data_IF_573437278958
#
_entry.id   IF_573437278958
#
_cell.length_a   1.000
_cell.length_b   1.000
_cell.length_c   1.000
_cell.angle_alpha   90.00
_cell.angle_beta   90.00
_cell.angle_gamma   90.00
#
_symmetry.space_group_name_H-M   'P 1'
#
loop_
_entity.id
_entity.type
_entity.pdbx_description
1 polymer ?
#
# COMPACT_ATOMS: atom_id res chain seq x y z
N UNK A 1 6.70 1.38 32.90
CA UNK A 1 7.38 0.82 31.64
C UNK A 1 6.79 -0.41 31.42
N UNK A 2 5.71 -1.69 32.02
CA UNK A 2 5.71 -2.63 31.32
C UNK A 2 4.29 -2.41 30.61
N UNK A 3 3.55 -1.35 30.94
CA UNK A 3 2.30 -0.45 30.24
C UNK A 3 2.65 0.00 28.81
N UNK A 4 4.10 0.42 28.73
CA UNK A 4 4.52 0.62 27.38
C UNK A 4 5.31 -0.28 26.97
N UNK A 5 5.78 -1.44 27.25
CA UNK A 5 6.33 -2.46 26.60
C UNK A 5 5.17 -3.61 25.76
N UNK A 6 3.97 -3.41 26.73
CA UNK A 6 2.86 -3.78 25.95
C UNK A 6 2.06 -3.69 25.27
N UNK A 7 2.15 -2.06 25.09
CA UNK A 7 1.81 -1.21 23.81
C UNK A 7 2.70 -1.36 22.29
N UNK A 8 4.33 -1.33 23.17
CA UNK A 8 4.56 -2.02 21.59
C UNK A 8 4.47 -3.16 20.74
N UNK A 9 4.36 -3.89 21.93
CA UNK A 9 4.18 -5.23 21.55
C UNK A 9 2.84 -5.34 20.83
N UNK A 10 1.30 -5.06 21.46
CA UNK A 10 0.57 -4.85 20.19
C UNK A 10 0.40 -3.69 19.45
N UNK A 11 1.04 -3.09 19.45
CA UNK A 11 1.43 -2.21 17.92
C UNK A 11 2.44 -3.24 16.75
N UNK A 12 2.90 -3.81 17.00
CA UNK A 12 3.86 -4.79 16.36
C UNK A 12 3.25 -5.95 15.88
N UNK A 13 1.85 -6.60 17.06
CA UNK A 13 1.34 -7.70 16.14
C UNK A 13 0.03 -7.47 15.39
N UNK A 14 -0.38 -5.91 15.63
CA UNK A 14 -1.39 -5.46 14.54
C UNK A 14 -0.19 -5.18 13.21
N UNK A 15 0.60 -4.47 13.04
CA UNK A 15 1.38 -4.29 12.10
C UNK A 15 1.49 -5.89 11.68
N UNK A 16 2.21 -6.99 11.80
CA UNK A 16 2.42 -8.21 11.26
C UNK A 16 1.32 -8.69 11.24
N UNK A 17 -0.04 -8.93 11.95
CA UNK A 17 -1.59 -9.32 11.30
C UNK A 17 -1.32 -8.92 10.14
N UNK A 18 -1.46 -7.51 9.86
CA UNK A 18 -1.35 -6.89 8.56
C UNK A 18 -1.02 -7.46 7.49
N UNK A 19 0.47 -7.95 7.63
CA UNK A 19 1.67 -8.21 6.42
C UNK A 19 1.23 -9.71 6.53
N UNK A 20 0.99 -10.77 7.39
CA UNK A 20 0.50 -11.81 7.10
C UNK A 20 -0.94 -11.95 6.14
N UNK A 21 -1.99 -11.36 6.99
CA UNK A 21 -3.71 -11.48 6.23
C UNK A 21 -2.90 -11.10 4.68
N UNK A 22 -2.47 -9.60 4.37
CA UNK A 22 -1.77 -8.94 2.52
C UNK A 22 -1.45 -10.34 2.18
N UNK A 23 -0.27 -10.61 2.57
CA UNK A 23 0.52 -12.15 1.85
C UNK A 23 -0.43 -12.79 1.60
N UNK A 24 -0.99 -13.76 2.53
CA UNK A 24 -2.30 -14.56 2.14
C UNK A 24 -3.09 -14.31 1.10
N UNK A 25 -3.82 -13.01 0.98
CA UNK A 25 -4.55 -12.67 0.19
C UNK A 25 -3.81 -12.31 -1.38
N UNK A 26 -2.95 -11.36 -1.39
CA UNK A 26 -2.22 -11.90 -2.53
C UNK A 26 -1.76 -13.22 -2.79
N UNK A 27 -1.35 -14.12 -2.41
CA UNK A 27 -1.27 -15.70 -2.52
C UNK A 27 -2.59 -16.25 -3.22
N UNK A 28 -3.50 -16.42 -2.39
CA UNK A 28 -4.44 -16.70 -2.56
C UNK A 28 -5.65 -15.89 -4.07
N UNK A 29 -5.44 -14.38 -4.63
CA UNK A 29 -5.28 -14.24 -5.58
C UNK A 29 -4.50 -14.64 -6.83
N UNK A 30 -3.61 -15.13 -7.06
CA UNK A 30 -2.92 -15.62 -8.08
C UNK A 30 -2.88 -17.31 -8.19
N UNK A 31 -3.46 -17.77 -7.03
CA UNK A 31 -3.73 -19.75 -7.02
C UNK A 31 -5.07 -19.52 -7.75
N UNK A 32 -6.11 -18.59 -6.71
CA UNK A 32 -7.74 -18.84 -6.85
C UNK A 32 -7.99 -17.72 -7.80
N UNK A 33 -7.47 -16.81 -8.48
CA UNK A 33 -7.57 -16.06 -9.29
C UNK A 33 -8.60 -14.45 -8.76
N UNK A 34 -8.44 -13.55 -9.08
CA UNK A 34 -9.20 -12.25 -8.62
C UNK A 34 -10.58 -11.86 -9.07
N UNK A 35 -11.48 -13.23 -9.12
CA UNK A 35 -12.98 -13.18 -8.67
C UNK A 35 -13.09 -13.86 -7.55
N UNK A 36 -12.70 -14.68 -6.56
CA UNK A 36 -12.25 -15.47 -5.73
C UNK A 36 -11.64 -14.36 -4.42
N UNK A 37 -10.30 -14.11 -4.96
CA UNK A 37 -9.34 -13.02 -3.74
C UNK A 37 -9.18 -11.80 -4.84
N UNK A 38 -9.10 -10.69 -3.60
CA UNK A 38 -8.70 -9.09 -4.11
C UNK A 38 -7.31 -9.29 -4.16
N UNK A 39 -6.81 -8.15 -5.42
CA UNK A 39 -5.87 -8.16 -5.90
C UNK A 39 -4.77 -7.36 -4.76
N UNK A 40 -3.56 -7.33 -4.83
CA UNK A 40 -3.23 -6.64 -3.88
C UNK A 40 -3.19 -4.94 -4.12
N UNK A 41 -3.38 -4.48 -5.39
CA UNK A 41 -4.00 -3.33 -5.60
C UNK A 41 -5.08 -2.63 -4.90
N UNK A 42 -5.84 -3.86 -5.00
CA UNK A 42 -7.44 -3.48 -4.47
C UNK A 42 -6.98 -3.19 -3.17
N UNK A 43 -6.47 -4.08 -1.91
CA UNK A 43 -5.82 -3.67 -1.16
C UNK A 43 -5.04 -2.52 -0.14
N UNK A 44 -4.40 -1.47 -1.22
CA UNK A 44 -4.04 -0.62 -1.75
C UNK A 44 -4.43 0.57 -1.71
N UNK A 45 -4.87 1.48 -1.08
CA UNK A 45 -5.56 2.85 -1.01
C UNK A 45 -5.13 3.75 -1.98
N UNK A 46 -3.59 3.53 -2.77
CA UNK A 46 -2.20 3.89 -3.39
C UNK A 46 -3.50 4.06 -4.99
N UNK A 47 -4.39 3.23 -5.62
CA UNK A 47 -4.59 2.77 -6.14
C UNK A 47 -5.79 3.66 -6.38
N UNK A 48 -6.60 4.30 -5.31
CA UNK A 48 -7.62 4.85 -5.15
C UNK A 48 -7.12 6.81 -5.93
N UNK A 49 -5.49 6.92 -5.19
CA UNK A 49 -5.15 7.81 -5.43
C UNK A 49 -4.74 8.48 -6.73
N UNK A 50 -4.48 7.15 -7.93
CA UNK A 50 -4.34 7.64 -8.94
C UNK A 50 -5.69 7.25 -9.85
N UNK A 51 -6.60 7.00 -9.53
CA UNK A 51 -8.09 6.81 -9.91
C UNK A 51 -8.86 7.95 -9.70
N UNK A 52 -8.26 8.81 -8.68
CA UNK A 52 -9.46 10.31 -8.40
C UNK A 52 -9.75 10.93 -10.09
N UNK A 53 -8.91 11.36 -10.57
CA UNK A 53 -9.15 11.63 -11.82
C UNK A 53 -9.86 11.25 -12.44
N UNK A 54 -10.29 10.10 -13.05
CA UNK A 54 -10.89 9.53 -13.91
C UNK A 54 -12.41 9.67 -13.13
N UNK A 55 -12.71 8.94 -11.81
CA UNK A 55 -14.11 9.42 -11.26
C UNK A 55 -14.11 10.91 -11.24
N UNK A 56 -13.33 12.34 -11.35
CA UNK A 56 -13.94 13.43 -11.79
C UNK A 56 -14.23 13.79 -12.86
N UNK A 57 -13.15 12.90 -13.81
CA UNK A 57 -13.51 13.50 -15.61
C UNK A 57 -14.76 13.00 -15.92
N UNK A 58 -14.45 11.61 -15.91
CA UNK A 58 -15.54 10.67 -16.81
C UNK A 58 -16.47 10.34 -16.63
N UNK A 59 -16.91 10.21 -14.76
CA UNK A 59 -18.09 9.94 -14.08
C UNK A 59 -17.98 8.19 -14.05
N UNK A 60 -16.80 7.41 -14.75
CA UNK A 60 -16.70 6.29 -14.57
C UNK A 60 -15.68 5.83 -13.86
N UNK A 61 -16.03 4.43 -13.24
CA UNK A 61 -15.11 3.60 -12.61
C UNK A 61 -13.89 2.97 -13.77
N UNK A 62 -12.47 3.24 -13.69
CA UNK A 62 -11.56 2.14 -13.97
C UNK A 62 -12.58 0.99 -14.12
N UNK A 63 -12.51 -0.51 -15.44
CA UNK A 63 -12.78 -0.76 -15.29
C UNK A 63 -11.44 -2.01 -14.72
N UNK A 64 -10.51 -1.61 -14.21
CA UNK A 64 -9.75 -2.39 -12.89
C UNK A 64 -9.39 -2.23 -11.78
N UNK A 65 -10.61 -0.88 -11.31
CA UNK A 65 -10.09 -0.30 -9.82
C UNK A 65 -11.69 -0.58 -9.46
N UNK A 66 -11.66 -1.49 -8.20
CA UNK A 66 -12.58 -1.65 -7.68
C UNK A 66 -13.41 -0.25 -6.90
N UNK A 67 -14.53 0.10 -6.67
CA UNK A 67 -14.89 0.71 -6.09
C UNK A 67 -14.69 0.95 -4.24
N UNK A 68 -13.70 -0.56 -3.76
CA UNK A 68 -13.43 -0.83 -2.29
C UNK A 68 -11.77 0.16 -2.50
N UNK A 69 -11.07 -0.02 -3.59
CA UNK A 69 -9.87 1.28 -3.71
C UNK A 69 -9.64 2.48 -3.03
N UNK A 70 -10.96 3.15 -3.80
CA UNK A 70 -11.26 4.37 -3.74
C UNK A 70 -12.18 4.52 -2.13
N UNK A 71 -13.07 3.67 -2.08
CA UNK A 71 -13.42 3.68 -0.35
C UNK A 71 -11.98 3.13 0.62
N UNK A 72 -11.10 2.52 0.39
CA UNK A 72 -10.27 2.38 1.47
C UNK A 72 -9.07 3.95 1.19
N UNK A 73 -8.83 4.51 -0.06
CA UNK A 73 -8.56 6.06 -0.18
C UNK A 73 -8.77 6.57 0.70
N UNK A 74 -10.45 6.62 0.56
CA UNK A 74 -11.27 7.97 1.81
C UNK A 74 -11.21 7.67 2.78
N UNK A 75 -11.33 6.22 3.36
CA UNK A 75 -11.09 5.82 4.51
C UNK A 75 -9.53 5.71 5.55
N UNK A 76 -8.81 5.87 4.74
CA UNK A 76 -6.97 6.49 5.16
C UNK A 76 -7.10 8.21 4.54
N UNK A 77 -7.65 8.54 4.41
CA UNK A 77 -7.24 9.92 3.86
C UNK A 77 -8.42 10.78 5.53
N UNK A 78 -9.59 9.94 5.72
CA UNK A 78 -10.22 10.32 6.98
C UNK A 78 -9.20 10.35 8.50
N UNK A 79 -8.44 9.23 7.90
CA UNK A 79 -7.14 8.61 9.31
C UNK A 79 -6.61 9.53 9.31
N UNK A 80 -5.64 9.78 8.03
CA UNK A 80 -4.86 11.17 7.76
C UNK A 80 -5.15 12.20 8.03
N UNK A 81 -6.42 13.01 7.62
CA UNK A 81 -6.75 14.02 9.07
C UNK A 81 -7.03 13.99 10.01
N UNK A 82 -7.42 12.79 10.31
CA UNK A 82 -7.57 12.98 11.97
C UNK A 82 -6.70 12.70 12.89
N UNK A 83 -5.56 11.66 12.35
CA UNK A 83 -4.24 11.04 13.27
C UNK A 83 -3.14 11.18 12.39
N UNK A 84 -2.99 11.99 11.29
CA UNK A 84 -1.35 12.18 11.22
C UNK A 84 -1.56 10.76 10.07
N UNK A 85 -0.36 10.66 9.70
CA UNK A 85 0.29 9.51 8.83
C UNK A 85 0.02 7.94 9.53
N UNK A 86 -1.02 7.74 10.72
CA UNK A 86 -0.95 7.08 11.58
C UNK A 86 -1.05 5.40 10.95
N UNK A 87 -2.03 5.32 10.03
CA UNK A 87 -2.00 4.49 8.62
C UNK A 87 -0.74 3.71 8.27
N UNK A 88 0.45 4.94 8.22
CA UNK A 88 1.52 4.00 7.61
C UNK A 88 2.47 3.66 9.02
N UNK A 89 2.04 4.38 9.95
CA UNK A 89 3.11 3.67 11.30
C UNK A 89 1.85 2.60 12.00
N UNK A 90 1.10 2.43 11.61
CA UNK A 90 -0.10 1.11 12.46
C UNK A 90 -0.50 -0.06 12.07
N UNK A 91 -0.83 0.28 10.57
CA UNK A 91 -1.57 -0.61 9.58
C UNK A 91 -0.80 -0.63 8.42
N UNK A 92 -0.17 0.18 7.57
CA UNK A 92 0.34 0.03 5.94
C UNK A 92 1.22 -1.35 6.41
N UNK A 93 0.84 -2.30 6.16
CA UNK A 93 1.88 -3.55 5.41
C UNK A 93 3.41 -3.32 4.92
N UNK A 94 3.28 -2.26 3.93
CA UNK A 94 4.72 -2.35 3.74
C UNK A 94 5.35 -1.19 4.58
N UNK A 95 4.92 -0.70 5.34
CA UNK A 95 5.78 0.11 6.33
C UNK A 95 6.07 -0.89 7.39
N UNK A 96 5.47 -2.13 7.53
CA UNK A 96 5.89 -2.80 8.48
C UNK A 96 7.42 -3.81 7.96
N UNK A 97 6.70 -4.20 6.71
CA UNK A 97 7.71 -4.83 6.32
C UNK A 97 9.25 -3.99 6.39
N UNK A 98 9.50 -3.19 5.93
CA UNK A 98 10.13 -2.31 6.20
C UNK A 98 10.65 -1.86 7.73
N UNK A 99 9.79 -1.67 8.40
CA UNK A 99 10.75 -1.79 9.78
C UNK A 99 11.10 -3.01 10.51
N UNK A 100 10.41 -4.13 10.19
CA UNK A 100 11.16 -5.29 10.27
C UNK A 100 12.07 -5.47 9.33
N UNK A 101 12.75 -5.55 8.81
CA UNK A 101 13.78 -5.21 7.92
C UNK A 101 15.20 -4.39 8.77
N UNK A 102 14.63 -3.22 9.17
CA UNK A 102 14.97 -2.16 10.15
C UNK A 102 15.62 -3.02 11.18
N UNK A 103 15.14 -3.76 11.62
CA UNK A 103 15.40 -3.80 13.02
C UNK A 103 16.33 -5.48 12.71
N UNK A 104 16.04 -6.27 11.93
CA UNK A 104 16.59 -7.18 11.75
C UNK A 104 18.28 -6.91 11.50
N UNK A 105 18.43 -5.88 10.36
CA UNK A 105 19.55 -5.06 10.18
C UNK A 105 20.22 -4.24 11.41
N UNK A 106 19.83 -3.79 12.29
CA UNK A 106 19.81 -3.04 13.35
C UNK A 106 20.69 -4.29 14.27
N UNK A 107 19.73 -5.68 14.13
CA UNK A 107 20.48 -6.89 14.83
C UNK A 107 21.52 -7.37 14.41
N UNK A 108 21.90 -7.30 13.23
CA UNK A 108 22.85 -7.92 12.39
C UNK A 108 23.60 -6.93 12.49
N UNK A 109 24.22 -5.68 12.20
CA UNK A 109 25.36 -4.83 12.15
C UNK A 109 25.40 -4.02 13.55
N UNK A 110 24.51 -4.24 14.70
CA UNK A 110 24.72 -3.83 15.79
C UNK A 110 24.27 -2.25 16.10
N UNK A 111 23.84 -1.61 14.67
CA UNK A 111 23.61 0.11 15.26
C UNK A 111 23.03 0.29 14.06
N UNK A 112 21.87 1.33 14.63
CA UNK A 112 21.15 2.40 14.05
C UNK A 112 22.00 3.02 12.80
N UNK A 113 21.61 3.11 11.89
CA UNK A 113 22.48 3.97 11.10
C UNK A 113 21.10 5.36 10.95
N UNK A 114 21.84 6.62 11.38
CA UNK A 114 21.23 7.59 11.49
C UNK A 114 22.10 8.84 10.42
N UNK A 115 21.01 9.18 9.16
CA UNK A 115 21.24 9.86 8.50
C UNK A 115 21.77 11.66 8.78
N UNK A 116 22.93 12.22 8.60
CA UNK A 116 23.31 13.57 8.93
C UNK A 116 21.82 14.32 8.31
N UNK A 117 21.28 15.02 9.07
CA UNK A 117 19.94 16.55 8.97
C UNK A 117 20.11 17.00 7.33
N UNK A 118 21.48 17.33 6.84
CA UNK A 118 21.97 18.03 5.42
C UNK A 118 21.53 16.90 4.62
N UNK A 119 21.84 16.09 4.78
CA UNK A 119 21.47 14.69 3.43
C UNK A 119 20.50 14.48 3.42
N UNK A 120 19.90 14.09 4.87
CA UNK A 120 18.20 13.12 4.45
C UNK A 120 17.22 14.66 4.68
N UNK A 121 17.10 15.64 4.52
CA UNK A 121 16.26 16.53 4.21
C UNK A 121 16.39 16.45 3.38
N UNK A 122 17.42 17.00 1.71
CA UNK A 122 16.80 17.38 0.72
C UNK A 122 16.08 16.26 -0.07
N UNK A 123 17.00 15.04 0.62
CA UNK A 123 16.41 13.33 0.11
C UNK A 123 15.24 13.48 0.28
N UNK A 124 14.67 13.71 1.39
CA UNK A 124 13.19 13.41 1.34
C UNK A 124 12.17 14.29 0.55
N UNK A 125 13.10 15.36 -0.40
CA UNK A 125 11.98 16.25 -1.49
C UNK A 125 11.54 15.05 -2.41
N UNK A 126 12.32 14.39 -2.44
CA UNK A 126 12.25 13.45 -3.70
C UNK A 126 10.96 12.49 -3.83
N UNK A 127 10.41 11.73 -2.97
CA UNK A 127 9.19 11.55 -2.80
C UNK A 127 7.82 12.52 -3.54
N UNK A 128 7.92 13.66 -2.96
CA UNK A 128 7.30 14.74 -3.20
C UNK A 128 7.32 15.08 -5.18
N UNK A 129 8.74 15.19 -5.99
CA UNK A 129 9.20 14.70 -7.23
C UNK A 129 8.05 13.44 -7.30
N UNK A 130 8.14 12.42 -7.04
CA UNK A 130 7.27 11.12 -7.74
C UNK A 130 5.97 11.13 -7.28
N UNK A 131 5.60 11.64 -6.27
CA UNK A 131 4.15 11.98 -6.05
C UNK A 131 3.75 13.09 -7.41
N UNK A 132 4.48 14.20 -7.47
CA UNK A 132 3.89 15.34 -8.67
C UNK A 132 3.68 14.09 -10.22
N UNK A 133 5.12 13.42 -10.35
CA UNK A 133 5.00 12.72 -11.57
C UNK A 133 4.00 11.86 -11.20
N UNK A 134 3.50 11.22 -10.65
CA UNK A 134 2.59 10.42 -10.19
C UNK A 134 1.20 10.64 -10.76
N UNK A 135 0.67 11.84 -10.41
CA UNK A 135 -0.31 12.40 -10.23
C UNK A 135 -0.43 13.33 -12.24
N UNK A 136 0.27 13.51 -12.59
CA UNK A 136 0.41 14.38 -14.18
C UNK A 136 0.37 12.75 -15.03
N UNK A 137 1.26 11.77 -14.60
CA UNK A 137 1.24 10.69 -15.74
C UNK A 137 -0.70 10.06 -15.06
N UNK A 138 -0.90 9.80 -14.24
CA UNK A 138 -1.93 9.51 -13.95
C UNK A 138 -2.75 9.53 -14.64
N UNK A 139 -2.97 11.46 -14.94
CA UNK A 139 -4.10 12.18 -15.31
C UNK A 139 -4.12 11.74 -17.00
N UNK A 140 -2.54 11.83 -17.09
CA UNK A 140 -2.21 11.56 -18.95
C UNK A 140 -2.64 10.20 -19.32
N UNK A 141 -2.43 9.28 -18.60
CA UNK A 141 -2.81 7.34 -19.46
C UNK A 141 -4.02 7.28 -18.65
N UNK A 142 -4.75 7.59 -17.89
CA UNK A 142 -6.40 7.35 -17.58
C UNK A 142 -6.08 5.74 -16.94
N UNK A 143 -5.06 5.43 -16.35
CA UNK A 143 -4.59 4.21 -15.53
C UNK A 143 -3.62 3.72 -14.46
N UNK A 144 -3.21 3.00 -13.50
CA UNK A 144 -2.32 2.36 -13.24
C UNK A 144 -1.67 2.57 -13.50
N UNK A 145 -0.89 3.79 -13.85
CA UNK A 145 0.69 3.85 -14.50
C UNK A 145 1.71 3.45 -13.91
N UNK A 146 1.85 3.15 -12.70
CA UNK A 146 2.84 3.49 -11.37
C UNK A 146 2.44 1.62 -11.17
N UNK A 147 1.73 0.57 -11.75
CA UNK A 147 1.83 -0.53 -11.30
C UNK A 147 2.86 -1.43 -11.29
N UNK A 148 3.99 -1.20 -12.73
CA UNK A 148 4.72 -1.85 -13.05
C UNK A 148 5.97 -1.54 -12.48
N UNK A 149 6.47 0.07 -11.77
CA UNK A 149 7.41 0.66 -10.84
C UNK A 149 7.13 -0.37 -9.52
N UNK A 150 5.60 0.18 -9.37
CA UNK A 150 5.09 -0.27 -7.65
C UNK A 150 6.15 -1.29 -7.13
N UNK A 151 6.91 -1.33 -6.03
CA UNK A 151 7.32 -2.41 -4.81
C UNK A 151 6.49 -3.54 -4.64
N UNK A 152 5.21 -2.65 -3.82
CA UNK A 152 4.16 -3.57 -3.94
C UNK A 152 3.52 -4.16 -4.35
N UNK A 153 3.42 -3.58 -5.55
CA UNK A 153 2.81 -4.60 -6.61
C UNK A 153 3.62 -6.08 -7.34
N UNK A 154 4.95 -5.55 -7.01
CA UNK A 154 5.92 -6.63 -7.10
C UNK A 154 5.87 -7.69 -6.18
N UNK A 155 5.57 -7.05 -5.47
CA UNK A 155 5.73 -8.01 -3.48
C UNK A 155 4.49 -8.93 -3.95
N UNK A 156 3.49 -8.31 -4.27
CA UNK A 156 2.29 -9.27 -4.37
C UNK A 156 2.03 -9.99 -5.92
N UNK A 157 3.43 -10.36 -6.71
CA UNK A 157 2.92 -11.37 -7.92
C UNK A 157 4.07 -11.85 -7.44
N UNK A 158 5.21 -11.91 -6.80
CA UNK A 158 6.26 -12.79 -6.47
C UNK A 158 5.47 -14.44 -6.11
N UNK A 159 4.46 -15.03 -5.54
CA UNK A 159 4.20 -15.96 -5.20
C UNK A 159 3.66 -16.59 -7.37
N UNK A 160 3.74 -15.86 -7.99
CA UNK A 160 3.84 -16.40 -9.40
C UNK A 160 5.07 -16.88 -10.29
N UNK A 161 6.17 -16.91 -9.13
CA UNK A 161 7.53 -17.00 -9.65
C UNK A 161 8.70 -15.66 -9.87
N UNK A 162 9.55 -15.77 -9.86
CA UNK A 162 10.77 -14.81 -9.98
C UNK A 162 10.93 -14.46 -11.75
N UNK A 163 10.34 -14.96 -12.61
CA UNK A 163 10.51 -15.27 -14.62
C UNK A 163 9.18 -14.16 -14.23
N UNK A 164 8.20 -14.67 -14.12
CA UNK A 164 6.93 -14.07 -14.39
C UNK A 164 7.17 -12.19 -13.83
N UNK A 165 7.32 -12.49 -12.92
CA UNK A 165 7.75 -10.73 -12.47
C UNK A 165 8.90 -10.49 -13.11
N UNK A 166 9.93 -11.02 -13.31
CA UNK A 166 10.74 -9.87 -14.00
C UNK A 166 10.27 -9.86 -15.21
N UNK A 167 9.40 -10.49 -16.00
CA UNK A 167 8.80 -10.02 -17.34
C UNK A 167 8.02 -8.91 -17.26
N UNK A 168 6.69 -8.88 -16.71
CA UNK A 168 5.65 -7.84 -16.41
C UNK A 168 6.24 -6.85 -15.20
N UNK A 169 7.16 -6.69 -14.37
CA UNK A 169 7.48 -5.83 -13.52
C UNK A 169 8.82 -5.83 -12.95
N UNK A 170 9.72 -6.07 -13.90
CA UNK A 170 11.25 -5.76 -13.56
C UNK A 170 11.48 -4.26 -12.41
N UNK A 171 11.07 -3.36 -12.98
CA UNK A 171 11.43 -1.86 -12.33
C UNK A 171 11.13 -2.17 -10.70
N UNK A 172 9.67 -2.90 -10.65
CA UNK A 172 8.71 -2.50 -9.28
C UNK A 172 9.89 -3.62 -8.11
N UNK A 173 10.22 -5.09 -9.01
CA UNK A 173 11.39 -5.81 -8.22
C UNK A 173 12.58 -5.54 -7.99
N UNK A 174 12.54 -4.15 -8.61
CA UNK A 174 14.38 -3.78 -8.63
C UNK A 174 14.24 -3.05 -7.09
N UNK A 175 13.12 -1.78 -7.59
CA UNK A 175 13.01 -1.02 -6.44
C UNK A 175 12.88 -1.55 -4.78
N UNK A 176 11.84 -2.45 -5.36
CA UNK A 176 11.69 -3.74 -4.16
C UNK A 176 12.86 -4.45 -3.70
N UNK A 177 13.80 -4.65 -4.00
CA UNK A 177 15.00 -5.17 -3.93
C UNK A 177 15.87 -4.08 -2.36
N UNK A 178 15.93 -3.36 -3.95
CA UNK A 178 16.52 -1.97 -3.32
C UNK A 178 15.80 -1.55 -1.53
N UNK A 179 14.70 -1.05 -1.79
CA UNK A 179 13.97 -1.39 -0.88
C UNK A 179 14.00 -2.05 0.31
N UNK A 180 13.93 -3.19 0.34
CA UNK A 180 14.36 -3.92 1.60
C UNK A 180 15.71 -4.25 1.93
N UNK A 181 16.52 -3.89 0.84
CA UNK A 181 17.75 -4.41 1.40
C UNK A 181 18.77 -2.63 2.00
N UNK A 182 18.23 -1.35 1.51
CA UNK A 182 18.06 0.03 2.20
C UNK A 182 17.42 -0.35 3.39
N UNK A 183 16.50 -0.93 3.86
CA UNK A 183 15.77 -0.75 4.47
C UNK A 183 16.44 -1.38 5.75
N UNK A 184 17.31 -2.43 5.87
CA UNK A 184 18.41 -3.47 6.70
C UNK A 184 18.82 -2.35 6.96
N UNK A 185 19.67 -1.35 6.43
CA UNK A 185 20.59 0.17 6.75
C UNK A 185 20.13 0.94 7.80
N UNK A 186 18.44 1.72 6.73
CA UNK A 186 17.85 3.29 7.46
C UNK A 186 16.38 2.74 6.91
N UNK A 187 15.96 2.13 8.75
CA UNK A 187 14.51 2.41 8.59
C UNK A 187 13.78 3.52 8.16
N UNK A 188 12.72 2.33 6.88
CA UNK A 188 11.79 3.02 6.37
C UNK A 188 12.20 3.93 5.26
N UNK A 189 13.29 3.58 4.51
CA UNK A 189 13.93 4.11 3.39
C UNK A 189 13.16 4.53 2.30
N UNK A 190 12.52 3.34 1.67
CA UNK A 190 11.03 4.10 0.76
C UNK A 190 10.36 5.02 1.16
N UNK A 191 9.57 4.62 2.07
CA UNK A 191 8.55 5.46 2.88
C UNK A 191 9.30 7.39 3.12
N UNK A 192 10.49 7.13 3.13
CA UNK A 192 11.27 8.58 3.59
C UNK A 192 11.29 9.30 2.27
N UNK A 193 11.33 8.12 1.41
CA UNK A 193 12.86 9.01 -0.36
C UNK A 193 11.88 8.64 -1.61
N UNK A 194 10.89 7.71 -1.64
CA UNK A 194 10.08 7.25 -2.90
C UNK A 194 8.87 7.19 -2.69
N UNK A 195 7.54 7.37 -1.49
CA UNK A 195 6.64 6.62 -1.72
C UNK A 195 5.73 7.94 -1.63
N UNK A 196 4.54 7.93 -2.81
CA UNK A 196 4.33 9.10 -3.58
C UNK A 196 3.31 9.38 -2.11
N UNK A 197 2.41 8.02 -1.77
CA UNK A 197 1.77 8.16 -0.95
C UNK A 197 1.93 8.50 1.00
N UNK A 198 3.38 9.02 1.08
CA UNK A 198 3.78 8.78 2.28
C UNK A 198 4.18 10.74 2.03
N UNK A 199 4.04 11.31 0.68
CA UNK A 199 4.42 12.51 0.10
C UNK A 199 2.73 13.45 0.42
N UNK A 200 1.72 12.68 0.25
CA UNK A 200 0.48 12.85 -0.04
C UNK A 200 -0.20 12.78 1.47
N UNK A 201 0.09 11.82 2.44
CA UNK A 201 -0.50 11.79 3.51
C UNK A 201 0.36 12.54 4.35
N UNK A 202 1.54 13.28 3.80
CA UNK A 202 2.13 14.03 5.06
C UNK A 202 1.69 15.93 4.87
N UNK A 203 1.53 16.11 3.66
CA UNK A 203 0.37 17.00 3.37
C UNK A 203 -0.29 17.14 4.27
N UNK A 204 -1.45 16.17 3.75
CA UNK A 204 -2.96 15.90 4.26
C UNK A 204 -2.75 16.08 5.75
N UNK A 205 -2.17 15.18 6.34
CA UNK A 205 -1.70 15.03 7.85
C UNK A 205 -0.99 16.03 8.64
N UNK A 206 -0.68 17.77 7.48
CA UNK A 206 0.01 18.63 8.50
C UNK A 206 -1.76 19.40 9.46
N UNK A 207 -3.22 19.30 8.49
CA UNK A 207 -3.88 19.51 9.51
C UNK A 207 -4.27 19.12 11.01
N UNK A 208 -3.91 17.70 10.78
CA UNK A 208 -4.49 16.98 11.92
C UNK A 208 -4.28 17.73 13.24
N UNK A 209 -5.03 17.71 14.27
CA UNK A 209 -4.82 17.93 15.43
C UNK A 209 -4.49 16.99 16.43
N UNK A 210 -4.28 15.90 16.08
CA UNK A 210 -3.32 14.95 16.56
C UNK A 210 -2.05 15.49 16.60
N UNK A 211 -1.10 15.64 17.56
CA UNK A 211 0.49 15.77 17.70
C UNK A 211 0.90 15.35 19.23
N UNK A 212 2.69 14.79 18.76
CA UNK A 212 3.13 15.20 19.49
C UNK A 212 3.59 16.38 20.58
N UNK A 213 3.32 16.56 21.93
CA UNK A 213 3.99 17.26 22.44
C UNK A 213 4.74 17.08 23.10
N UNK A 214 6.01 17.93 23.11
CA UNK A 214 6.79 17.69 24.54
C UNK A 214 6.95 19.02 25.74
N UNK A 215 6.90 18.29 26.54
CA UNK A 215 6.98 18.77 28.14
C UNK A 215 8.54 19.03 28.62
N UNK A 216 8.61 20.45 28.40
CA UNK A 216 9.89 21.33 29.00
C UNK A 216 10.24 20.63 30.45
N UNK A 217 9.56 21.35 31.15
CA UNK A 217 9.53 21.09 32.73
C UNK A 217 9.80 19.77 33.15
N UNK A 218 9.02 19.06 32.36
CA UNK A 218 9.13 18.02 32.67
C UNK A 218 10.46 16.90 31.84
N UNK A 219 10.87 17.00 30.83
CA UNK A 219 11.98 16.51 29.67
C UNK A 219 13.15 16.51 30.72
N UNK A 220 14.23 15.75 30.56
CA UNK A 220 15.29 15.53 31.05
C UNK A 220 16.14 15.48 29.84
N UNK A 221 15.93 15.53 28.81
CA UNK A 221 17.31 15.67 27.68
C UNK A 221 17.18 14.50 26.88
N UNK A 222 16.98 13.40 27.53
CA UNK A 222 18.13 12.38 27.16
C UNK A 222 17.82 11.80 25.80
N UNK A 223 17.62 12.39 24.69
CA UNK A 223 17.57 12.02 23.47
C UNK A 223 16.78 10.65 23.17
N UNK A 224 16.43 10.05 23.78
CA UNK A 224 15.97 8.57 23.19
C UNK A 224 14.60 8.92 22.61
N UNK A 225 13.94 9.72 22.93
CA UNK A 225 12.77 10.67 21.38
C UNK A 225 13.26 10.42 19.86
N UNK A 226 14.36 11.16 20.07
CA UNK A 226 15.06 11.09 18.27
C UNK A 226 15.56 9.82 18.14
N UNK A 227 16.40 9.28 19.21
CA UNK A 227 17.05 7.66 18.61
C UNK A 227 15.77 6.54 18.38
N UNK A 228 14.80 6.63 18.52
CA UNK A 228 13.83 5.77 18.74
C UNK A 228 12.80 6.36 17.24
N UNK A 229 12.75 7.25 16.78
CA UNK A 229 11.81 7.75 16.00
C UNK A 229 12.09 6.78 14.50
N UNK A 230 11.69 6.45 13.80
CA UNK A 230 11.92 5.59 12.62
C UNK A 230 12.08 6.34 11.72
N UNK A 231 11.14 7.49 11.62
CA UNK A 231 11.42 8.41 10.61
C UNK A 231 12.39 9.25 10.99
N UNK A 232 13.70 9.40 11.56
CA UNK A 232 14.79 9.90 12.21
C UNK A 232 14.09 11.45 12.26
N UNK A 233 13.04 11.95 12.98
CA UNK A 233 12.77 13.08 13.30
C UNK A 233 13.22 13.79 14.42
N UNK A 234 13.72 14.92 15.01
CA UNK A 234 14.47 15.59 15.81
C UNK A 234 13.05 15.64 16.92
N UNK A 235 13.17 14.71 17.67
CA UNK A 235 11.78 15.04 18.87
C UNK A 235 12.13 15.89 19.92
N UNK A 236 13.20 15.77 20.37
CA UNK A 236 13.76 16.24 21.44
C UNK A 236 13.87 17.94 21.46
N UNK A 237 14.25 18.48 20.14
CA UNK A 237 14.66 19.77 20.07
C UNK A 237 13.03 20.46 19.85
N UNK A 238 11.96 19.62 19.59
CA UNK A 238 10.56 20.27 18.95
C UNK A 238 9.39 20.09 20.40
N UNK A 239 8.97 21.47 20.66
CA UNK A 239 8.09 21.60 21.65
C UNK A 239 6.72 20.91 20.83
N UNK A 240 6.52 21.11 19.53
CA UNK A 240 5.39 20.33 19.18
C UNK A 240 5.87 19.77 17.61
N UNK A 241 6.13 18.75 17.50
CA UNK A 241 5.96 17.39 16.37
C UNK A 241 5.27 18.00 14.95
N UNK A 242 5.30 18.80 14.91
CA UNK A 242 5.02 19.28 13.09
C UNK A 242 4.93 18.82 12.25
N UNK A 243 5.90 18.15 11.65
CA UNK A 243 6.69 17.70 10.15
C UNK A 243 5.94 16.72 9.57
N UNK A 244 5.68 17.05 8.63
CA UNK A 244 5.14 16.10 7.85
C UNK A 244 5.55 14.38 7.67
N UNK A 245 7.00 14.09 8.35
CA UNK A 245 7.39 12.99 8.02
C UNK A 245 6.98 12.64 9.12
N UNK A 246 6.39 12.93 10.09
CA UNK A 246 5.58 12.07 11.46
C UNK A 246 4.61 11.10 11.41
N UNK A 247 4.76 9.65 11.06
CA UNK A 247 3.88 9.08 10.90
C UNK A 247 3.08 8.08 11.86
N UNK A 248 3.12 9.30 13.08
CA UNK A 248 2.47 9.31 14.84
C UNK A 248 2.21 7.84 14.75
N UNK A 249 3.47 6.89 15.16
CA UNK A 249 3.84 5.57 15.39
C UNK A 249 3.58 5.26 16.77
N UNK A 250 4.18 6.39 17.75
CA UNK A 250 3.93 6.50 19.14
C UNK A 250 5.29 5.85 19.34
N UNK A 251 6.24 5.42 18.76
CA UNK A 251 7.87 5.26 19.19
C UNK A 251 8.41 5.80 20.27
N UNK A 252 8.44 6.92 20.09
CA UNK A 252 9.14 8.10 20.80
C UNK A 252 8.11 8.33 21.99
N UNK A 253 7.15 8.40 22.14
CA UNK A 253 6.06 8.63 23.43
C UNK A 253 6.16 7.20 24.27
N UNK A 254 5.79 6.05 23.42
CA UNK A 254 6.32 5.03 24.38
C UNK A 254 8.02 4.36 24.65
N UNK A 255 8.84 5.37 24.42
CA UNK A 255 10.27 5.27 24.55
C UNK A 255 10.77 6.19 25.88
N UNK A 256 9.49 7.22 25.54
CA UNK A 256 10.70 8.47 26.74
C UNK A 256 10.27 7.39 28.56
N UNK A 257 11.40 7.57 29.18
CA UNK A 257 11.74 7.14 30.10
C UNK A 257 10.67 7.58 31.35
N UNK A 258 10.72 9.15 31.18
CA UNK A 258 9.55 10.25 32.14
C UNK A 258 8.10 10.40 31.65
N UNK A 259 7.21 9.97 32.69
CA UNK A 259 6.46 9.93 32.42
C UNK A 259 5.39 11.34 32.56
N UNK A 260 4.69 11.48 31.05
CA UNK A 260 4.21 13.01 31.21
C UNK A 260 5.47 14.38 30.23
N UNK A 261 6.66 13.89 30.13
CA UNK A 261 7.47 14.30 29.21
C UNK A 261 7.12 14.85 27.79
N UNK A 262 6.80 13.48 27.13
CA UNK A 262 6.05 13.66 25.77
C UNK A 262 4.77 12.58 25.58
N UNK A 263 3.64 13.50 25.16
CA UNK A 263 2.44 13.03 25.08
C UNK A 263 1.96 13.16 23.85
N UNK A 264 1.03 12.44 23.15
CA UNK A 264 -0.06 12.51 22.39
C UNK A 264 -1.21 13.67 22.78
N UNK A 265 -1.92 15.00 21.96
CA UNK A 265 -2.64 15.99 21.91
C UNK A 265 -3.37 16.44 21.46
N UNK A 266 -4.56 16.39 21.16
CA UNK A 266 -5.75 17.13 21.07
C UNK A 266 -5.78 18.53 21.50
N UNK A 267 -5.24 19.71 21.11
CA UNK A 267 -5.12 20.79 21.44
C UNK A 267 -4.73 20.85 23.24
N UNK A 268 -5.11 20.72 24.18
CA UNK A 268 -4.51 20.78 25.61
C UNK A 268 -4.91 19.57 26.25
N UNK A 269 -5.57 18.61 25.81
CA UNK A 269 -5.77 17.42 25.89
C UNK A 269 -4.87 16.03 25.80
N UNK A 270 -4.94 15.60 27.34
CA UNK A 270 -3.60 14.97 26.80
C UNK A 270 -3.94 13.77 26.04
N UNK A 271 -3.87 12.43 25.47
CA UNK A 271 -4.25 11.44 24.97
C UNK A 271 -3.30 10.06 25.46
N UNK A 272 -3.77 9.08 25.70
CA UNK A 272 -2.89 8.22 26.43
C UNK A 272 -2.60 7.30 24.86
N UNK A 273 -1.40 6.53 24.84
CA UNK A 273 -1.28 5.60 23.75
C UNK A 273 -1.95 4.49 23.09
N UNK A 274 -2.41 4.06 24.30
CA UNK A 274 -3.63 2.48 24.03
C UNK A 274 -4.88 3.35 23.22
N UNK A 275 -5.42 4.52 23.42
CA UNK A 275 -6.42 4.95 23.07
C UNK A 275 -6.36 5.85 21.86
N UNK A 276 -4.94 6.61 21.44
CA UNK A 276 -4.62 6.62 19.80
C UNK A 276 -4.56 5.44 18.74
N UNK A 277 -4.18 4.20 19.44
CA UNK A 277 -4.41 3.00 18.54
C UNK A 277 -5.76 2.31 18.29
N UNK A 278 -6.82 2.73 19.57
CA UNK A 278 -7.64 1.76 19.37
C UNK A 278 -8.85 2.84 18.75
N UNK A 279 -7.95 4.24 18.53
CA UNK A 279 -8.97 5.38 18.40
C UNK A 279 -9.21 5.34 16.07
N UNK A 280 -7.75 4.86 16.12
CA UNK A 280 -6.92 4.75 14.73
C UNK A 280 -7.74 3.11 14.02
N UNK A 281 -7.68 2.45 15.04
CA UNK A 281 -8.22 0.57 14.51
C UNK A 281 -9.64 0.95 14.08
N UNK A 282 -10.85 1.46 15.37
CA UNK A 282 -12.01 1.71 15.59
C UNK A 282 -12.96 2.90 13.93
N UNK A 283 -12.22 3.80 13.81
CA UNK A 283 -12.20 4.84 12.57
C UNK A 283 -11.73 4.17 11.51
N UNK A 284 -10.55 3.34 11.30
CA UNK A 284 -10.44 2.52 9.64
C UNK A 284 -11.07 1.50 9.45
N UNK A 285 -11.64 0.40 10.98
CA UNK A 285 -12.29 -1.00 10.30
C UNK A 285 -13.56 -0.47 10.63
N UNK A 286 -14.02 0.60 11.52
CA UNK A 286 -15.64 0.89 12.02
C UNK A 286 -16.13 1.49 10.13
N UNK A 287 -15.33 2.65 9.40
CA UNK A 287 -15.69 2.80 8.20
C UNK A 287 -15.41 1.75 7.08
N UNK A 288 -14.67 1.01 7.30
CA UNK A 288 -14.66 -0.55 6.56
C UNK A 288 -16.14 -1.20 6.63
N UNK A 289 -16.46 -1.73 7.82
CA UNK A 289 -17.97 -1.91 7.75
C UNK A 289 -19.09 -1.36 7.79
N UNK A 290 -19.00 0.15 7.92
CA UNK A 290 -20.27 0.82 7.79
C UNK A 290 -19.87 1.15 5.96
N UNK A 291 -19.33 0.62 5.47
CA UNK A 291 -18.54 0.81 3.38
C UNK A 291 -19.58 -0.14 3.46
N UNK A 292 -19.26 -1.41 4.08
CA UNK A 292 -19.52 -2.51 3.19
C UNK A 292 -21.02 -2.51 3.67
N UNK A 293 -21.55 -2.27 5.07
CA UNK A 293 -23.25 -2.53 5.38
C UNK A 293 -24.07 -1.45 4.56
N UNK A 294 -23.38 -0.70 3.86
CA UNK A 294 -23.94 0.18 2.34
C UNK A 294 -24.10 -0.07 1.17
N UNK A 295 -23.04 -1.46 1.06
CA UNK A 295 -23.17 -1.81 -0.53
C UNK A 295 -21.89 -1.09 -1.05
N UNK A 296 -20.86 -0.22 -0.74
CA UNK A 296 -20.14 0.79 -1.59
C UNK A 296 -19.08 0.36 -1.81
N UNK A 297 -18.54 -0.88 -0.44
CA UNK A 297 -16.93 -1.76 0.04
C UNK A 297 -17.31 -3.31 -1.34
N UNK A 298 -16.79 -3.06 -2.24
CA UNK A 298 -16.52 -4.25 -2.98
C UNK A 298 -15.03 -4.38 -2.91
N UNK A 299 -14.41 -5.46 -2.81
CA UNK A 299 -13.04 -6.00 -3.03
C UNK A 299 -12.46 -6.86 -4.23
N UNK A 300 -13.41 -7.49 -4.81
CA UNK A 300 -13.71 -8.06 -5.68
C UNK A 300 -14.51 -7.70 -6.72
N UNK A 301 -14.79 -8.33 -8.10
CA UNK A 301 -15.49 -8.05 -9.46
C UNK A 301 -16.98 -8.27 -8.63
N UNK A 302 -17.61 -7.28 -8.71
CA UNK A 302 -18.80 -7.81 -9.31
C UNK A 302 -19.20 -9.07 -10.05
N UNK A 303 -19.60 -10.44 -9.38
CA UNK A 303 -20.02 -11.50 -10.66
C UNK A 303 -20.83 -10.97 -11.98
N UNK A 304 -20.59 -10.92 -12.62
CA UNK A 304 -21.15 -10.59 -13.84
C UNK A 304 -22.81 -11.30 -13.89
N UNK A 305 -23.60 -10.41 -13.68
CA UNK A 305 -24.96 -10.43 -13.75
C UNK A 305 -25.67 -11.37 -14.71
N UNK A 306 -26.74 -12.52 -14.53
CA UNK A 306 -26.60 -13.25 -15.81
C UNK A 306 -27.37 -12.50 -16.84
N UNK A 307 -26.60 -12.24 -17.97
CA UNK A 307 -26.97 -11.40 -19.16
C UNK A 307 -26.51 -10.38 -19.82
N UNK A 308 -25.15 -10.29 -18.37
CA UNK A 308 -24.04 -8.78 -19.00
C UNK A 308 -22.83 -9.57 -19.59
N UNK A 309 -22.23 -8.81 -20.49
CA UNK A 309 -21.50 -9.62 -21.18
C UNK A 309 -19.95 -8.27 -21.43
N UNK A 310 -18.93 -8.78 -20.72
CA UNK A 310 -17.62 -7.72 -20.78
C UNK A 310 -17.75 -8.18 -22.15
N UNK A 311 -16.35 -6.85 -22.62
CA UNK A 311 -15.51 -6.31 -24.18
C UNK A 311 -14.16 -7.66 -23.94
N UNK A 312 -13.72 -7.46 -24.79
CA UNK A 312 -12.13 -8.36 -24.94
C UNK A 312 -11.16 -7.50 -24.15
N UNK A 313 -11.36 -6.60 -23.78
CA UNK A 313 -10.34 -5.48 -23.44
C UNK A 313 -10.26 -5.69 -21.57
N UNK A 314 -11.59 -6.09 -21.28
CA UNK A 314 -11.54 -5.98 -20.04
C UNK A 314 -11.31 -7.76 -19.96
N UNK A 315 -10.72 -8.40 -20.30
CA UNK A 315 -10.50 -10.16 -20.19
C UNK A 315 -9.19 -9.77 -18.99
N UNK A 316 -8.63 -10.25 -17.84
CA UNK A 316 -7.68 -10.57 -17.28
C UNK A 316 -6.81 -11.70 -17.12
N UNK A 317 -5.52 -11.37 -16.80
CA UNK A 317 -4.80 -12.80 -17.11
C UNK A 317 -4.47 -13.54 -15.91
N UNK A 318 -5.95 -13.38 -15.06
CA UNK A 318 -5.94 -14.58 -14.11
C UNK A 318 -7.44 -15.28 -14.58
N UNK A 319 -8.17 -15.07 -15.55
CA UNK A 319 -9.36 -15.79 -15.80
C UNK A 319 -8.94 -17.17 -16.33
N UNK A 320 -9.49 -18.03 -16.39
CA UNK A 320 -9.23 -19.40 -17.50
C UNK A 320 -9.69 -19.02 -18.66
N UNK A 321 -9.02 -19.18 -19.75
CA UNK A 321 -10.29 -19.35 -21.48
C UNK A 321 -11.34 -19.76 -20.89
N UNK A 322 -11.91 -20.60 -20.40
CA UNK A 322 -13.36 -21.07 -20.15
C UNK A 322 -13.94 -19.39 -19.50
N UNK A 323 -13.38 -19.53 -18.33
CA UNK A 323 -14.39 -18.06 -17.70
C UNK A 323 -14.31 -17.30 -18.58
N UNK A 324 -13.22 -16.54 -19.37
CA UNK A 324 -12.90 -15.13 -20.17
C UNK A 324 -13.98 -15.48 -21.16
N UNK A 325 -13.81 -16.42 -21.95
CA UNK A 325 -14.99 -17.47 -22.88
C UNK A 325 -16.51 -16.80 -22.36
N UNK A 326 -17.38 -17.72 -21.32
CA UNK A 326 -18.07 -17.48 -20.49
C UNK A 326 -18.57 -16.16 -20.26
N UNK A 327 -17.58 -15.14 -19.59
CA UNK A 327 -17.47 -13.91 -19.38
C UNK A 327 -17.73 -12.71 -20.71
N UNK A 328 -17.25 -13.05 -21.45
CA UNK A 328 -17.48 -12.71 -23.12
C UNK A 328 -18.56 -13.04 -23.84
N UNK A 329 -19.77 -13.94 -23.28
CA UNK A 329 -20.67 -14.94 -24.36
C UNK A 329 -20.15 -14.91 -25.84
N UNK A 330 -18.79 -14.93 -25.95
CA UNK A 330 -18.21 -16.23 -26.93
C UNK A 330 -18.20 -17.51 -26.85
N UNK A 331 -18.66 -18.37 -27.94
CA UNK A 331 -18.37 -19.66 -27.76
C UNK A 331 -17.10 -20.34 -27.54
N UNK A 332 -16.74 -21.25 -27.00
CA UNK A 332 -15.38 -21.37 -26.22
C UNK A 332 -14.21 -21.75 -27.45
N UNK A 333 -14.57 -22.09 -28.86
CA UNK A 333 -13.96 -22.40 -30.43
C UNK A 333 -13.76 -21.38 -30.52
N UNK A 334 -14.68 -20.03 -30.74
CA UNK A 334 -14.83 -18.88 -31.53
C UNK A 334 -13.17 -18.12 -30.67
N UNK A 335 -13.85 -18.27 -29.12
CA UNK A 335 -12.83 -17.57 -28.14
C UNK A 335 -11.08 -18.21 -28.92
N UNK A 336 -10.96 -19.15 -28.89
CA UNK A 336 -9.77 -20.25 -28.79
C UNK A 336 -9.25 -19.39 -30.63
N UNK A 337 -10.28 -19.41 -31.38
CA UNK A 337 -9.46 -18.93 -32.79
C UNK A 337 -9.16 -17.60 -32.80
N UNK A 338 -10.24 -16.27 -31.54
CA UNK A 338 -10.17 -14.96 -31.71
C UNK A 338 -9.04 -14.45 -31.09
N UNK A 339 -8.66 -15.35 -29.76
CA UNK A 339 -7.75 -15.01 -28.72
C UNK A 339 -6.38 -15.46 -29.92
N UNK A 340 -6.36 -16.77 -30.75
CA UNK A 340 -4.84 -17.01 -31.52
C UNK A 340 -4.35 -18.19 -30.67
N UNK A 341 -5.08 -18.60 -29.31
CA UNK A 341 -4.73 -19.88 -28.30
C UNK A 341 -4.62 -21.27 -29.41
N UNK A 342 -3.57 -21.99 -29.50
CA UNK A 342 -3.74 -23.00 -29.75
C UNK A 342 -4.26 -24.21 -29.23
N UNK A 343 -4.66 -25.12 -29.89
CA UNK A 343 -6.57 -26.55 -29.58
C UNK A 343 -5.41 -27.38 -28.30
N UNK A 344 -4.12 -27.16 -28.15
CA UNK A 344 -3.55 -27.86 -27.09
C UNK A 344 -3.26 -27.38 -25.94
N UNK A 345 -3.77 -26.20 -25.79
CA UNK A 345 -4.00 -25.65 -24.16
C UNK A 345 -5.39 -25.75 -23.58
N UNK A 346 -5.12 -26.76 -22.38
CA UNK A 346 -6.27 -26.67 -21.54
C UNK A 346 -7.15 -25.61 -21.44
N UNK A 347 -8.73 -25.47 -21.17
CA UNK A 347 -9.69 -24.69 -21.08
C UNK A 347 -9.23 -23.85 -20.08
N UNK A 348 -8.76 -24.63 -19.19
CA UNK A 348 -8.84 -24.43 -17.32
C UNK A 348 -7.25 -23.27 -17.32
N UNK A 349 -6.65 -23.54 -18.22
CA UNK A 349 -5.48 -22.67 -18.29
C UNK A 349 -5.70 -21.35 -17.94
N UNK A 350 -5.08 -20.26 -17.12
CA UNK A 350 -5.10 -18.93 -17.29
C UNK A 350 -4.65 -18.25 -18.34
N UNK A 351 -5.14 -16.47 -18.40
CA UNK A 351 -4.86 -16.70 -19.53
C UNK A 351 -3.29 -15.69 -19.85
N UNK A 352 -2.98 -15.95 -18.88
CA UNK A 352 -1.28 -15.47 -18.71
C UNK A 352 -0.37 -16.77 -18.65
N UNK A 353 -1.20 -17.82 -18.32
CA UNK A 353 -0.37 -19.22 -18.45
C UNK A 353 -0.24 -19.79 -19.39
N UNK A 354 -1.22 -19.27 -20.49
CA UNK A 354 -1.23 -19.65 -22.02
C UNK A 354 0.48 -19.86 -22.43
N UNK A 355 1.47 -18.30 -21.89
CA UNK A 355 2.73 -18.57 -22.81
C UNK A 355 3.65 -20.42 -21.84
N UNK A 356 2.88 -20.75 -20.84
CA UNK A 356 4.01 -22.05 -20.53
C UNK A 356 3.60 -22.84 -20.84
N UNK A 357 2.00 -23.10 -21.82
CA UNK A 357 1.98 -24.85 -22.50
C UNK A 357 2.19 -24.22 -24.07
N UNK A 358 2.27 -22.88 -24.77
CA UNK A 358 2.19 -22.30 -26.13
C UNK A 358 3.70 -21.69 -25.70
N UNK A 359 4.72 -22.17 -26.23
CA UNK A 359 5.55 -21.01 -26.50
C UNK A 359 5.27 -20.27 -27.80
N UNK A 360 5.87 -19.03 -27.31
CA UNK A 360 5.27 -17.63 -28.61
C UNK A 360 4.04 -17.38 -28.12
N UNK A 361 3.12 -17.31 -27.35
CA UNK A 361 2.25 -17.19 -27.38
C UNK A 361 2.28 -15.77 -26.11
N UNK A 362 2.04 -14.80 -26.48
CA UNK A 362 1.98 -13.38 -25.97
C UNK A 362 0.11 -13.19 -25.42
N UNK A 363 -0.02 -13.31 -24.16
CA UNK A 363 -1.37 -12.54 -24.21
C UNK A 363 -1.94 -11.19 -24.43
N UNK A 364 -0.65 -10.46 -23.89
CA UNK A 364 -0.98 -9.17 -23.79
C UNK A 364 -1.11 -7.98 -24.99
N UNK A 365 0.18 -9.23 -26.25
CA UNK A 365 0.02 -9.02 -27.07
C UNK A 365 -1.54 -8.64 -28.19
N UNK A 366 -1.61 -10.36 -28.18
CA UNK A 366 -2.66 -10.60 -28.54
C UNK A 366 -4.03 -9.56 -28.46
N UNK A 367 -4.02 -9.66 -27.34
CA UNK A 367 -5.48 -8.67 -26.13
C UNK A 367 -5.00 -7.09 -26.92
N UNK A 368 -3.97 -6.38 -27.26
CA UNK A 368 -3.32 -4.95 -27.50
C UNK A 368 -3.90 -5.25 -29.15
N UNK A 369 -4.02 -6.44 -29.76
CA UNK A 369 -4.48 -6.68 -31.23
C UNK A 369 -5.96 -6.00 -31.13
N UNK A 370 -6.97 -6.86 -30.14
CA UNK A 370 -8.23 -6.62 -30.47
C UNK A 370 -8.71 -5.05 -29.86
N UNK A 371 -8.36 -5.10 -29.23
CA UNK A 371 -8.61 -2.96 -28.77
C UNK A 371 -8.58 -2.03 -30.37
N UNK A 372 -7.66 -2.51 -31.55
CA UNK A 372 -7.38 -2.11 -32.42
C UNK A 372 -8.72 -1.80 -33.47
N UNK A 373 -9.73 -2.82 -33.29
CA UNK A 373 -10.96 -3.46 -34.12
C UNK A 373 -12.09 -2.65 -33.23
#
# INVERSE_FOLDING_TARGET
MKRNKMIKFLRWGLMSIFVVLISIAAYLHQVLGGTKAPSIHALCPFGGLESLYQVFTTGSFIGKIFAGTLTLFVITLIVAILFRRSFCGLICPFGAIQEFFARLGNKFFNRKLIIPASIDKPLRYLKYIVFVVTVVYAWKTAGLWMAPYDPWSAYGHLPEGLESVWKESAVGLIILVITVLGSLIYDRFFCKYLCPMGAFYGIIGKISPFKVVRNESVCIDCGLCTKSCPMNIDVQHSLKVTTAECLNCQTCVLSCPKAGALDHQIGNKRIKPMTVIILVVVVFFGSIVASEALGIYQLTPASLKTGESINYDEIKGFMSIKEAAESTKTDLKEFYVLFKIPENVPQETKMKDISKVAEGYDFDQVKASLEAH
#
